data_IF_395426103503
#
_entry.id   IF_395426103503
#
_cell.length_a   1.000
_cell.length_b   1.000
_cell.length_c   1.000
_cell.angle_alpha   90.00
_cell.angle_beta   90.00
_cell.angle_gamma   90.00
#
_symmetry.space_group_name_H-M   'P 1'
#
loop_
_entity.id
_entity.type
_entity.pdbx_description
1 polymer ?
#
# COMPACT_ATOMS: atom_id res chain seq x y z
N UNK A 1 0.91 -8.03 -22.73
CA UNK A 1 0.93 -8.36 -22.11
C UNK A 1 1.99 -9.86 -22.05
N UNK A 2 2.36 -10.31 -22.93
CA UNK A 2 3.10 -11.35 -23.57
C UNK A 2 5.09 -10.86 -23.41
N UNK A 3 5.16 -9.31 -23.79
CA UNK A 3 6.54 -8.59 -23.47
C UNK A 3 6.67 -8.36 -22.47
N UNK A 4 5.88 -8.15 -21.36
CA UNK A 4 6.06 -8.03 -20.07
C UNK A 4 6.53 -8.99 -19.41
N UNK A 5 5.84 -10.26 -19.39
CA UNK A 5 5.91 -11.71 -19.14
C UNK A 5 7.19 -12.07 -19.41
N UNK A 6 8.42 -11.75 -20.33
CA UNK A 6 9.44 -12.22 -21.18
C UNK A 6 10.33 -11.32 -20.16
N UNK A 7 10.09 -9.91 -19.49
CA UNK A 7 11.12 -8.81 -19.35
C UNK A 7 10.96 -9.02 -17.41
N UNK A 8 10.08 -9.44 -17.23
CA UNK A 8 9.71 -9.79 -15.27
C UNK A 8 10.25 -11.42 -15.56
N UNK A 9 11.55 -11.65 -14.82
CA UNK A 9 11.50 -13.48 -14.33
C UNK A 9 10.39 -13.25 -13.23
N UNK A 10 9.15 -13.54 -13.47
CA UNK A 10 8.09 -14.19 -12.56
C UNK A 10 7.17 -14.88 -13.35
N UNK A 11 6.22 -16.09 -12.82
CA UNK A 11 5.52 -16.68 -12.94
C UNK A 11 4.24 -15.74 -14.14
N UNK A 12 3.84 -15.89 -14.93
CA UNK A 12 2.50 -15.37 -15.40
C UNK A 12 1.24 -14.78 -14.84
N UNK A 13 1.01 -15.88 -13.65
CA UNK A 13 -0.13 -15.59 -13.00
C UNK A 13 0.39 -14.71 -11.69
N UNK A 14 1.54 -14.83 -11.14
CA UNK A 14 2.24 -13.46 -10.18
C UNK A 14 1.72 -12.26 -10.97
N UNK A 15 2.30 -12.44 -12.27
CA UNK A 15 2.32 -10.70 -12.80
C UNK A 15 1.08 -10.44 -12.70
N UNK A 16 0.16 -11.35 -12.97
CA UNK A 16 -1.33 -10.45 -13.79
C UNK A 16 -1.89 -10.30 -12.33
N UNK A 17 -1.38 -10.92 -11.15
CA UNK A 17 -2.15 -10.89 -9.84
C UNK A 17 -1.77 -9.85 -9.76
N UNK A 18 -0.20 -9.38 -9.80
CA UNK A 18 0.57 -7.62 -9.17
C UNK A 18 -0.23 -6.90 -9.90
N UNK A 19 -0.37 -6.63 -10.96
CA UNK A 19 -1.14 -6.25 -12.53
C UNK A 19 -2.58 -5.98 -11.55
N UNK A 20 -3.11 -7.03 -11.58
CA UNK A 20 -4.32 -6.89 -10.90
C UNK A 20 -4.62 -5.15 -10.28
N UNK A 21 -3.56 -5.02 -8.66
CA UNK A 21 -3.97 -4.51 -7.58
C UNK A 21 -2.92 -3.21 -7.87
N UNK A 22 -2.10 -2.96 -8.73
CA UNK A 22 -1.50 -1.53 -8.99
C UNK A 22 -2.29 -0.86 -9.83
N UNK A 23 -2.39 0.42 -9.61
CA UNK A 23 -3.16 1.16 -11.03
C UNK A 23 -2.75 1.15 -11.87
N UNK A 24 -2.87 0.34 -12.93
CA UNK A 24 -2.00 -0.18 -14.46
C UNK A 24 -3.43 -0.01 -15.08
N UNK A 25 -3.49 0.28 -16.53
CA UNK A 25 -4.49 -0.20 -17.47
C UNK A 25 -3.29 -0.59 -18.65
N UNK A 26 -4.40 -0.74 -19.60
CA UNK A 26 -3.73 -1.18 -21.24
C UNK A 26 -4.68 -0.27 -21.87
N UNK A 27 -3.45 0.84 -22.55
CA UNK A 27 -4.46 1.82 -23.62
C UNK A 27 -3.78 1.90 -25.26
N UNK A 28 -4.22 1.19 -26.17
CA UNK A 28 -3.82 0.87 -27.11
C UNK A 28 -2.44 0.02 -27.42
N UNK A 29 -2.29 -1.25 -26.52
CA UNK A 29 -1.96 -2.29 -26.71
C UNK A 29 -0.96 -1.85 -26.17
N UNK A 30 -0.73 -1.06 -24.82
CA UNK A 30 0.23 -0.33 -24.00
C UNK A 30 -0.01 -0.35 -22.79
N UNK A 31 1.11 -1.19 -21.61
CA UNK A 31 0.58 -0.88 -20.73
C UNK A 31 0.99 0.87 -20.01
N UNK A 32 0.31 1.20 -19.04
CA UNK A 32 0.40 2.41 -18.71
C UNK A 32 0.11 2.12 -17.26
N UNK A 33 1.14 2.49 -16.48
CA UNK A 33 0.97 3.27 -14.90
C UNK A 33 -0.21 4.76 -14.42
N UNK A 34 -0.59 4.30 -13.83
CA UNK A 34 -1.82 5.70 -13.62
C UNK A 34 -0.75 6.75 -12.49
N UNK A 35 -0.19 7.35 -13.11
CA UNK A 35 0.89 8.43 -11.69
C UNK A 35 -0.31 8.70 -10.79
N UNK A 36 -0.04 8.52 -9.54
CA UNK A 36 -0.52 9.32 -8.22
C UNK A 36 -1.57 10.23 -8.34
N UNK A 37 -0.78 11.82 -9.09
CA UNK A 37 -1.36 12.78 -9.17
C UNK A 37 -2.50 12.51 -10.17
N UNK A 38 -2.75 12.00 -11.63
CA UNK A 38 -3.35 11.52 -12.40
C UNK A 38 -4.94 10.68 -11.56
N UNK A 39 -4.27 9.97 -10.56
CA UNK A 39 -5.27 8.93 -10.01
C UNK A 39 -6.12 10.06 -9.20
N UNK A 40 -5.53 10.81 -8.39
CA UNK A 40 -6.09 11.61 -7.56
C UNK A 40 -6.98 12.81 -7.99
N UNK A 41 -6.68 12.52 -9.31
CA UNK A 41 -7.20 13.87 -10.57
C UNK A 41 -8.75 12.97 -11.12
N UNK A 42 -8.73 11.78 -11.28
CA UNK A 42 -9.60 10.63 -11.57
C UNK A 42 -10.89 10.86 -10.40
N UNK A 43 -9.91 10.34 -9.23
CA UNK A 43 -10.69 10.14 -7.98
C UNK A 43 -11.42 11.24 -7.82
N UNK A 44 -11.37 12.74 -7.92
CA UNK A 44 -12.01 13.97 -7.43
C UNK A 44 -13.15 14.42 -8.45
N UNK A 45 -12.98 13.76 -9.53
CA UNK A 45 -13.80 14.08 -10.46
C UNK A 45 -14.62 13.10 -10.52
N UNK A 46 -14.45 11.60 -10.54
CA UNK A 46 -15.38 10.72 -10.15
C UNK A 46 -16.52 10.82 -8.85
N UNK A 47 -15.61 11.71 -7.51
CA UNK A 47 -16.29 11.49 -6.36
C UNK A 47 -17.09 13.12 -6.50
N UNK A 48 -16.65 14.05 -6.71
CA UNK A 48 -17.34 15.57 -7.13
C UNK A 48 -18.80 15.61 -8.10
N UNK A 49 -18.57 14.71 -9.22
CA UNK A 49 -20.02 13.70 -10.14
C UNK A 49 -20.56 13.30 -9.03
N UNK A 50 -20.68 12.26 -8.15
CA UNK A 50 -21.34 11.54 -7.61
C UNK A 50 -22.25 12.53 -6.63
N UNK A 51 -21.07 13.40 -5.87
CA UNK A 51 -21.97 14.54 -5.12
C UNK A 51 -22.55 15.48 -6.06
N UNK A 52 -22.24 16.13 -6.93
CA UNK A 52 -23.29 16.95 -8.02
C UNK A 52 -24.40 16.22 -8.47
N UNK A 53 -24.07 14.80 -8.99
CA UNK A 53 -25.69 14.58 -9.55
C UNK A 53 -26.30 13.69 -8.30
N UNK A 54 -25.83 13.87 -7.04
CA UNK A 54 -26.64 13.29 -6.14
C UNK A 54 -26.76 11.53 -5.68
N UNK A 55 -26.12 11.11 -6.23
CA UNK A 55 -25.35 9.29 -6.32
C UNK A 55 -24.54 9.03 -5.15
N UNK A 56 -25.38 8.18 -4.36
CA UNK A 56 -24.78 7.10 -3.21
C UNK A 56 -23.86 6.33 -3.79
N UNK A 57 -22.85 6.86 -2.70
CA UNK A 57 -21.25 5.78 -2.72
C UNK A 57 -21.89 4.26 -2.40
N UNK A 58 -22.54 4.40 -1.33
CA UNK A 58 -22.69 2.86 -1.35
C UNK A 58 -23.63 2.03 -1.67
N UNK A 59 -24.10 2.72 -2.82
CA UNK A 59 -24.88 1.55 -3.58
C UNK A 59 -25.87 2.88 -5.17
N UNK A 60 -24.94 2.36 -6.14
CA UNK A 60 -25.21 2.69 -7.26
C UNK A 60 -25.21 1.93 -8.54
N UNK A 61 -25.74 2.32 -9.90
CA UNK A 61 -25.62 1.66 -11.03
C UNK A 61 -23.90 2.46 -11.61
N UNK A 62 -23.12 1.81 -11.50
CA UNK A 62 -21.52 2.69 -12.19
C UNK A 62 -21.85 2.25 -13.52
N UNK A 63 -22.66 1.43 -14.50
CA UNK A 63 -22.58 1.70 -16.12
C UNK A 63 -23.23 2.37 -16.28
N UNK A 64 -23.98 3.20 -15.82
CA UNK A 64 -25.63 4.11 -15.68
C UNK A 64 -24.42 5.51 -15.41
N UNK A 65 -23.61 5.33 -14.37
CA UNK A 65 -22.93 6.58 -14.04
C UNK A 65 -22.17 6.71 -14.90
N UNK A 66 -20.98 6.03 -15.50
CA UNK A 66 -20.28 5.93 -16.16
C UNK A 66 -20.18 6.34 -17.73
N UNK A 67 -21.57 5.82 -17.73
CA UNK A 67 -22.13 5.94 -19.28
C UNK A 67 -21.90 7.41 -19.20
N UNK A 68 -23.10 8.32 -18.47
CA UNK A 68 -23.83 9.63 -18.59
C UNK A 68 -22.92 10.98 -17.78
N UNK A 69 -22.15 10.47 -17.36
CA UNK A 69 -21.29 11.53 -16.07
C UNK A 69 -19.68 11.83 -16.26
N UNK A 70 -18.80 10.47 -17.21
CA UNK A 70 -17.83 10.21 -16.79
C UNK A 70 -17.32 10.17 -18.29
N UNK A 71 -17.69 10.82 -19.88
CA UNK A 71 -17.01 10.63 -21.09
C UNK A 71 -16.24 11.60 -21.19
N UNK A 72 -15.62 12.55 -20.24
CA UNK A 72 -14.35 12.58 -20.67
C UNK A 72 -13.14 12.12 -19.98
N UNK A 73 -13.20 10.87 -19.11
CA UNK A 73 -12.24 9.72 -18.40
C UNK A 73 -12.15 8.77 -19.41
N UNK A 74 -10.60 8.40 -20.15
CA UNK A 74 -10.76 6.88 -20.92
C UNK A 74 -11.58 5.78 -20.44
N UNK A 75 -12.25 5.32 -21.39
CA UNK A 75 -12.69 3.84 -20.51
C UNK A 75 -12.18 2.72 -19.74
N UNK A 76 -10.78 2.53 -20.31
CA UNK A 76 -9.82 2.18 -19.70
C UNK A 76 -9.41 2.01 -17.94
N UNK A 77 -9.26 3.68 -17.90
CA UNK A 77 -9.33 4.36 -16.77
C UNK A 77 -9.91 4.11 -15.37
N UNK A 78 -11.18 4.38 -16.42
CA UNK A 78 -12.49 4.04 -15.62
C UNK A 78 -12.96 2.66 -14.80
N UNK A 79 -12.17 1.19 -16.02
CA UNK A 79 -12.18 0.04 -15.50
C UNK A 79 -11.58 0.39 -14.10
N UNK A 80 -10.16 0.66 -14.81
CA UNK A 80 -9.31 0.15 -14.30
C UNK A 80 -9.43 1.06 -12.69
N UNK A 81 -10.01 2.28 -12.27
CA UNK A 81 -9.96 3.00 -11.09
C UNK A 81 -11.40 2.40 -10.52
N UNK A 82 -12.66 1.94 -10.73
CA UNK A 82 -13.48 1.18 -10.29
C UNK A 82 -13.12 0.06 -9.52
N UNK A 83 -12.06 -0.96 -10.91
CA UNK A 83 -11.31 -2.13 -9.72
C UNK A 83 -11.17 -2.01 -8.95
N UNK A 84 -10.79 -0.78 -8.48
CA UNK A 84 -9.22 -0.36 -6.89
C UNK A 84 -10.25 -0.17 -6.21
N UNK A 85 -11.46 0.76 -6.14
CA UNK A 85 -11.88 1.58 -5.15
C UNK A 85 -13.40 1.03 -5.38
N UNK A 86 -13.80 0.13 -6.03
CA UNK A 86 -14.98 0.13 -5.99
C UNK A 86 -15.36 -1.47 -5.88
N UNK A 87 -16.76 -2.57 -5.28
CA UNK A 87 -16.86 -3.73 -5.13
C UNK A 87 -18.83 -3.84 -6.41
N UNK A 88 -18.68 -4.98 -7.22
CA UNK A 88 -19.79 -4.76 -7.34
C UNK A 88 -20.33 -5.93 -7.03
N UNK A 89 -21.74 -5.72 -6.37
CA UNK A 89 -22.49 -7.07 -5.86
C UNK A 89 -23.00 -7.93 -6.87
N UNK A 90 -22.88 -9.58 -6.07
CA UNK A 90 -22.95 -10.69 -6.76
C UNK A 90 -23.63 -10.61 -7.80
N UNK A 91 -25.08 -9.64 -7.82
CA UNK A 91 -26.39 -9.85 -8.73
C UNK A 91 -25.90 -8.87 -9.95
N UNK A 92 -24.52 -8.20 -9.92
CA UNK A 92 -23.71 -7.56 -11.10
C UNK A 92 -24.54 -6.24 -10.90
N UNK A 93 -25.71 -6.11 -10.19
CA UNK A 93 -26.95 -4.43 -10.59
C UNK A 93 -26.02 -3.18 -9.78
N UNK A 94 -25.59 -3.79 -7.94
CA UNK A 94 -25.15 -2.31 -7.14
C UNK A 94 -24.22 -2.16 -7.47
N UNK A 95 -23.13 -1.34 -7.43
CA UNK A 95 -21.73 -1.35 -6.98
C UNK A 95 -21.62 -0.20 -5.69
N UNK A 96 -20.63 -0.91 -4.93
CA UNK A 96 -20.51 -0.05 -3.91
C UNK A 96 -19.22 0.61 -3.91
N UNK A 97 -18.78 1.81 -3.67
CA UNK A 97 -17.21 2.44 -3.40
C UNK A 97 -16.44 1.95 -1.88
N UNK A 98 -15.07 1.53 -1.87
CA UNK A 98 -14.62 1.17 -1.01
C UNK A 98 -14.23 2.56 -0.12
N UNK A 99 -15.10 2.88 0.73
CA UNK A 99 -14.70 4.17 2.00
C UNK A 99 -13.04 4.25 2.28
N UNK A 100 -12.67 3.53 3.06
CA UNK A 100 -11.09 2.83 3.40
C UNK A 100 -10.57 3.45 1.93
N UNK A 101 -10.76 2.91 0.77
CA UNK A 101 -9.60 3.07 -0.22
C UNK A 101 -9.47 4.32 -0.79
N UNK A 102 -10.75 5.30 -0.79
CA UNK A 102 -11.33 6.79 -1.19
C UNK A 102 -10.47 7.76 -0.05
N UNK A 103 -10.67 7.66 0.83
CA UNK A 103 -10.51 8.45 1.89
C UNK A 103 -8.97 7.95 2.29
N UNK A 104 -8.32 6.75 2.23
CA UNK A 104 -6.45 6.82 2.21
C UNK A 104 -5.96 7.06 1.05
N UNK A 105 -6.71 7.36 -0.17
CA UNK A 105 -6.37 8.28 -1.49
C UNK A 105 -6.27 9.84 -0.79
N UNK A 106 -7.49 10.21 -0.51
CA UNK A 106 -7.46 11.88 0.04
C UNK A 106 -6.16 11.97 1.09
N UNK A 107 -6.30 11.30 2.05
CA UNK A 107 -5.06 11.44 3.02
C UNK A 107 -3.61 11.25 2.08
N UNK A 108 -3.42 10.66 1.53
CA UNK A 108 -2.11 10.69 0.27
C UNK A 108 -1.91 11.84 0.16
N UNK A 109 -2.93 12.52 -0.76
CA UNK A 109 -3.10 13.67 -1.34
C UNK A 109 -2.68 14.58 -0.12
N UNK A 110 -2.84 14.90 0.84
CA UNK A 110 -2.39 15.65 2.07
C UNK A 110 -1.44 15.49 2.08
N UNK A 111 -1.04 14.71 2.72
CA UNK A 111 0.12 14.45 3.69
C UNK A 111 1.57 14.69 3.38
N UNK A 112 1.64 15.58 3.98
CA UNK A 112 3.22 16.26 4.68
C UNK A 112 3.33 16.35 5.78
N UNK A 113 4.50 16.10 6.19
CA UNK A 113 4.64 16.76 7.83
C UNK A 113 3.80 18.17 7.99
N UNK A 114 2.79 17.48 8.89
CA UNK A 114 1.74 18.22 9.18
C UNK A 114 1.61 17.41 11.16
N UNK A 115 0.91 18.76 11.80
CA UNK A 115 0.60 19.00 12.93
C UNK A 115 -0.95 18.15 12.98
N UNK A 116 -0.69 17.27 13.59
CA UNK A 116 -1.99 16.08 13.37
C UNK A 116 -3.31 16.40 13.40
N UNK A 117 -3.77 17.52 14.87
CA UNK A 117 -5.00 17.91 15.00
C UNK A 117 -5.17 19.29 13.35
N UNK A 118 -4.28 19.64 12.91
CA UNK A 118 -5.00 19.89 12.05
C UNK A 118 -5.19 18.95 10.48
N UNK A 119 -4.41 18.13 10.22
CA UNK A 119 -4.50 17.30 9.46
C UNK A 119 -5.77 16.94 9.45
N UNK A 120 -5.75 15.96 11.02
CA UNK A 120 -7.77 15.41 10.90
C UNK A 120 -8.98 16.13 10.08
N UNK A 121 -8.63 17.51 10.82
CA UNK A 121 -9.30 18.43 10.32
C UNK A 121 -9.44 18.76 8.96
N UNK A 122 -8.32 18.90 8.23
CA UNK A 122 -8.43 19.36 6.96
C UNK A 122 -8.41 17.93 6.23
N UNK A 123 -8.62 16.89 6.49
CA UNK A 123 -8.56 15.35 6.16
C UNK A 123 -10.15 14.92 5.84
N UNK A 124 -10.56 15.04 7.25
CA UNK A 124 -12.06 14.70 7.10
C UNK A 124 -12.96 16.21 5.99
N UNK A 125 -12.61 17.29 6.11
CA UNK A 125 -13.05 18.01 4.73
C UNK A 125 -12.85 17.67 3.44
N UNK A 126 -11.97 17.04 3.36
CA UNK A 126 -11.21 16.65 2.05
C UNK A 126 -12.09 15.71 1.53
N UNK A 127 -12.24 14.59 2.24
CA UNK A 127 -13.23 13.45 1.71
C UNK A 127 -14.63 13.78 1.30
N UNK A 128 -15.16 12.67 0.69
CA UNK A 128 -16.43 13.31 0.00
C UNK A 128 -17.75 13.11 1.05
N UNK A 129 -18.74 13.86 1.28
CA UNK A 129 -19.67 13.85 1.59
C UNK A 129 -20.29 12.29 1.94
N UNK A 130 -20.66 12.21 3.23
CA UNK A 130 -21.09 10.86 4.23
C UNK A 130 -20.20 9.95 4.07
N UNK A 131 -19.12 10.06 4.04
CA UNK A 131 -17.64 9.35 4.20
C UNK A 131 -17.12 9.70 5.48
N UNK A 132 -16.46 8.89 6.34
CA UNK A 132 -15.73 9.22 7.53
C UNK A 132 -14.36 8.88 7.59
N UNK A 133 -13.57 9.72 8.22
CA UNK A 133 -11.57 9.36 8.28
C UNK A 133 -11.52 8.26 9.43
N UNK A 134 -10.69 8.03 9.39
CA UNK A 134 -9.96 7.46 10.79
C UNK A 134 -8.88 6.65 10.52
N UNK A 135 -7.89 6.53 11.69
CA UNK A 135 -6.34 6.77 12.30
C UNK A 135 -5.92 5.81 11.63
N UNK A 136 -6.94 4.76 11.49
CA UNK A 136 -6.55 3.27 10.56
C UNK A 136 -6.50 2.48 9.88
N UNK A 137 -7.02 4.06 8.48
CA UNK A 137 -7.08 4.15 7.08
C UNK A 137 -5.47 4.71 7.34
N UNK A 138 -4.54 4.54 7.78
CA UNK A 138 -3.25 5.64 8.02
C UNK A 138 -1.93 4.26 7.74
N UNK A 139 -2.66 3.36 8.65
CA UNK A 139 -2.00 2.13 8.46
C UNK A 139 -1.21 1.64 7.36
N UNK A 140 0.51 1.89 7.30
CA UNK A 140 1.25 1.36 6.61
C UNK A 140 1.29 2.79 4.93
N UNK A 141 0.73 3.79 5.59
CA UNK A 141 0.75 4.96 4.48
C UNK A 141 1.78 6.38 5.34
N UNK A 142 1.54 6.00 6.61
CA UNK A 142 2.39 7.27 7.40
C UNK A 142 2.21 6.88 8.81
N UNK A 143 3.46 7.62 9.43
CA UNK A 143 3.78 7.53 10.38
C UNK A 143 2.96 8.36 11.50
N UNK A 144 2.80 8.20 12.67
CA UNK A 144 2.69 9.39 14.08
C UNK A 144 3.03 9.01 14.59
N UNK A 145 3.51 10.41 15.27
CA UNK A 145 4.30 10.92 16.05
C UNK A 145 3.28 11.57 16.98
N UNK A 146 3.66 10.66 18.22
CA UNK A 146 3.15 11.74 19.35
C UNK A 146 4.06 12.62 20.77
N UNK A 147 4.84 12.38 19.91
CA UNK A 147 5.89 13.44 20.77
C UNK A 147 5.01 15.12 20.62
N UNK A 148 4.97 16.13 21.17
CA UNK A 148 4.96 17.63 21.49
C UNK A 148 5.85 17.98 20.61
N UNK A 149 5.44 18.57 19.14
CA UNK A 149 3.97 18.96 18.93
C UNK A 149 3.55 17.60 18.03
N UNK A 150 2.85 17.18 17.84
CA UNK A 150 1.99 15.60 17.33
C UNK A 150 2.10 15.99 16.00
N UNK A 151 2.81 15.18 15.10
CA UNK A 151 2.96 15.14 14.16
C UNK A 151 2.51 14.11 13.01
N UNK A 152 1.99 13.75 11.79
CA UNK A 152 1.87 13.05 10.84
C UNK A 152 2.53 13.48 9.82
N UNK A 153 3.24 12.15 9.24
CA UNK A 153 4.43 12.45 8.31
C UNK A 153 4.29 11.15 7.40
N UNK A 154 4.27 11.24 5.65
CA UNK A 154 3.89 10.56 4.78
C UNK A 154 5.11 9.58 4.68
N UNK A 155 4.87 8.23 4.76
CA UNK A 155 5.60 7.00 4.63
C UNK A 155 4.96 6.09 4.60
N UNK A 156 4.85 5.51 2.72
CA UNK A 156 3.99 4.38 2.71
C UNK A 156 5.40 3.03 2.94
N UNK A 157 4.91 2.07 2.71
CA UNK A 157 4.76 1.02 2.76
C UNK A 157 5.18 0.18 1.53
N UNK A 158 5.40 1.16 0.50
CA UNK A 158 4.59 0.66 -0.99
C UNK A 158 6.43 1.22 -1.23
N UNK A 159 7.14 1.80 -0.54
CA UNK A 159 8.16 2.91 -0.66
C UNK A 159 9.72 2.51 -0.17
N UNK A 160 9.05 1.13 1.18
CA UNK A 160 10.23 0.52 1.66
C UNK A 160 11.00 -0.89 1.17
N UNK A 161 12.05 -1.36 0.81
CA UNK A 161 12.87 -2.33 0.26
C UNK A 161 12.15 -3.48 0.51
N UNK A 162 11.68 -4.22 -0.22
CA UNK A 162 11.36 -5.73 -0.06
C UNK A 162 12.11 -6.63 0.97
N UNK A 163 13.84 -5.93 1.66
CA UNK A 163 14.89 -6.78 2.26
C UNK A 163 14.09 -6.74 3.41
N UNK A 164 13.79 -7.34 4.70
CA UNK A 164 13.10 -7.72 5.56
C UNK A 164 14.08 -6.48 6.31
N UNK A 165 15.66 -6.73 6.46
CA UNK A 165 16.43 -5.77 6.71
C UNK A 165 16.81 -4.48 6.71
N UNK A 166 16.37 -4.42 5.15
CA UNK A 166 17.24 -2.73 5.18
C UNK A 166 15.78 -2.16 5.42
N UNK A 167 14.63 -3.14 5.46
CA UNK A 167 13.23 -2.50 5.42
C UNK A 167 12.89 -2.14 6.83
N UNK A 168 13.55 -2.64 8.06
CA UNK A 168 13.67 -2.33 9.16
C UNK A 168 14.64 -1.74 9.36
N UNK A 169 15.88 -1.88 9.52
CA UNK A 169 16.65 0.09 9.30
C UNK A 169 16.34 1.08 8.76
N UNK A 170 15.47 1.00 7.85
CA UNK A 170 14.70 2.24 7.41
C UNK A 170 14.04 2.66 8.47
N UNK A 171 12.71 1.75 8.79
CA UNK A 171 11.70 2.18 10.13
C UNK A 171 12.44 2.62 11.09
N UNK A 172 13.95 1.84 12.07
CA UNK A 172 13.87 2.49 12.94
C UNK A 172 15.11 3.88 12.87
N UNK A 173 15.37 3.92 11.34
CA UNK A 173 16.11 5.54 11.26
C UNK A 173 14.77 6.29 11.78
N UNK A 174 13.74 6.05 10.95
CA UNK A 174 12.74 7.00 10.95
C UNK A 174 12.00 7.57 12.34
N UNK A 175 11.46 6.49 13.39
CA UNK A 175 11.58 6.22 14.36
C UNK A 175 11.82 5.51 14.92
N UNK A 176 12.32 5.65 16.48
CA UNK A 176 13.03 4.76 17.31
C UNK A 176 12.33 3.68 18.13
N UNK A 177 11.01 3.76 18.27
CA UNK A 177 9.76 3.10 19.51
C UNK A 177 8.47 2.98 18.50
N UNK A 178 7.99 1.61 18.28
CA UNK A 178 6.91 1.35 17.50
C UNK A 178 6.48 0.14 18.43
N UNK A 179 5.06 1.15 18.54
CA UNK A 179 4.00 -0.64 18.86
C UNK A 179 3.88 -1.49 18.07
N UNK A 180 3.09 -2.24 18.58
CA UNK A 180 2.99 -3.73 17.32
C UNK A 180 1.61 -3.28 16.66
N UNK A 181 0.54 -2.46 17.25
CA UNK A 181 0.02 -2.07 15.74
C UNK A 181 0.45 -1.58 14.99
N UNK A 182 1.37 -0.03 15.48
CA UNK A 182 1.99 0.43 14.29
C UNK A 182 2.92 0.18 13.60
N UNK A 183 3.47 -1.13 13.73
CA UNK A 183 4.92 -2.00 12.75
C UNK A 183 4.21 -2.55 11.89
N UNK A 184 3.07 -3.53 12.48
CA UNK A 184 3.00 -4.81 11.78
C UNK A 184 2.32 -4.26 10.79
N UNK A 185 1.41 -3.24 10.19
CA UNK A 185 1.55 -2.89 8.40
C UNK A 185 2.39 -3.18 7.83
N UNK A 186 3.87 -2.20 8.44
CA UNK A 186 4.68 -2.25 7.56
C UNK A 186 5.88 -3.98 7.29
N UNK A 187 5.37 -4.64 8.27
CA UNK A 187 6.06 -5.91 8.60
C UNK A 187 4.98 -7.06 7.43
N UNK A 188 3.93 -6.67 7.40
CA UNK A 188 3.00 -7.62 6.88
C UNK A 188 3.26 -8.53 5.24
N UNK A 189 4.00 -7.43 4.44
CA UNK A 189 4.82 -7.87 3.65
C UNK A 189 5.96 -8.81 3.43
N UNK A 190 6.73 -8.85 4.64
CA UNK A 190 8.02 -10.14 5.03
C UNK A 190 7.31 -11.33 5.16
N UNK A 191 5.97 -11.52 5.99
CA UNK A 191 5.41 -12.76 6.18
C UNK A 191 5.59 -14.16 4.92
N UNK A 192 5.45 -14.02 4.22
CA UNK A 192 5.02 -14.70 3.11
C UNK A 192 6.65 -15.37 2.38
N UNK A 193 7.77 -14.41 2.53
CA UNK A 193 9.19 -15.01 2.89
C UNK A 193 9.85 -16.23 3.54
N UNK A 194 8.73 -16.40 4.71
CA UNK A 194 9.40 -17.16 6.06
C UNK A 194 8.13 -18.04 6.27
N UNK A 195 7.59 -18.48 5.05
CA UNK A 195 6.19 -19.12 5.82
C UNK A 195 6.67 -20.49 4.39
N UNK A 196 7.77 -20.55 3.82
CA UNK A 196 8.37 -21.74 2.64
C UNK A 196 9.48 -22.97 3.76
N UNK A 197 9.38 -22.55 5.21
CA UNK A 197 10.58 -23.33 5.79
C UNK A 197 10.32 -23.51 6.89
N UNK A 198 9.03 -23.58 7.62
CA UNK A 198 8.38 -24.17 8.81
C UNK A 198 7.12 -24.84 8.89
N UNK A 199 7.81 -26.35 8.15
CA UNK A 199 6.75 -27.42 8.90
C UNK A 199 7.22 -28.25 10.09
N UNK A 200 6.30 -28.17 11.11
CA UNK A 200 6.61 -29.01 11.64
C UNK A 200 7.08 -29.10 13.21
N UNK A 201 5.88 -28.47 13.98
CA UNK A 201 5.34 -29.19 15.25
C UNK A 201 4.47 -28.09 15.73
N UNK A 202 3.00 -28.35 16.57
CA UNK A 202 2.38 -28.47 16.96
C UNK A 202 2.84 -28.14 18.45
N UNK A 203 2.99 -27.70 19.35
CA UNK A 203 2.31 -27.51 21.06
C UNK A 203 1.70 -26.36 21.60
N UNK A 204 -0.01 -26.96 22.17
CA UNK A 204 -0.32 -26.03 23.02
C UNK A 204 0.38 -25.06 24.56
N UNK A 205 0.38 -23.99 24.77
CA UNK A 205 -0.64 -23.40 25.82
C UNK A 205 -0.64 -22.14 26.20
N UNK A 206 -1.94 -21.74 26.73
CA UNK A 206 -2.26 -20.97 27.45
C UNK A 206 -2.10 -19.18 27.69
N UNK A 207 -3.53 -18.12 28.07
CA UNK A 207 -3.67 -17.09 28.12
C UNK A 207 -3.21 -16.69 29.48
N UNK A 208 -2.68 -15.27 28.87
CA UNK A 208 -2.34 -14.64 30.21
C UNK A 208 -2.53 -13.01 29.38
N UNK A 209 -2.86 -11.68 30.58
CA UNK A 209 -3.59 -10.53 29.43
C UNK A 209 -2.52 -9.51 29.02
N UNK A 210 -3.45 -8.87 28.07
CA UNK A 210 -3.09 -7.75 27.49
C UNK A 210 -2.45 -6.51 28.44
N UNK A 211 -1.05 -6.31 28.35
CA UNK A 211 -0.09 -5.08 28.82
C UNK A 211 0.37 -4.43 27.21
N UNK A 212 -0.53 -3.35 26.86
CA UNK A 212 0.25 -2.94 25.70
C UNK A 212 1.92 -2.44 25.78
N UNK A 213 2.92 -3.24 25.51
CA UNK A 213 4.29 -3.47 25.37
C UNK A 213 4.97 -2.43 24.23
N UNK A 214 5.49 -1.62 24.80
CA UNK A 214 6.62 -0.87 24.05
C UNK A 214 7.53 -1.76 23.52
N UNK A 215 7.84 -1.90 22.70
CA UNK A 215 9.08 -2.91 22.01
C UNK A 215 10.07 -1.88 21.34
N UNK A 216 11.90 -2.19 21.88
CA UNK A 216 12.62 -1.45 21.66
C UNK A 216 13.63 -2.18 20.38
N UNK A 217 13.97 -1.38 19.36
CA UNK A 217 14.92 -2.53 18.16
C UNK A 217 15.98 -3.41 18.47
N UNK A 218 16.48 -3.87 19.41
CA UNK A 218 16.83 -4.83 19.99
C UNK A 218 16.14 -6.35 20.33
N UNK A 219 14.43 -5.52 20.71
CA UNK A 219 13.81 -7.05 21.12
C UNK A 219 13.03 -7.49 19.63
N UNK A 220 12.61 -6.44 19.20
CA UNK A 220 12.04 -6.95 17.68
C UNK A 220 13.30 -7.60 16.38
N UNK A 221 14.14 -7.09 16.34
CA UNK A 221 15.13 -7.90 15.63
C UNK A 221 15.63 -8.82 16.15
N UNK A 222 16.11 -9.70 17.85
CA UNK A 222 15.86 -10.92 17.97
C UNK A 222 14.73 -11.74 18.22
N UNK A 223 13.70 -11.15 17.99
CA UNK A 223 12.22 -12.04 17.48
C UNK A 223 12.10 -12.54 16.08
N UNK A 224 12.54 -11.42 15.16
CA UNK A 224 12.52 -11.62 13.41
C UNK A 224 13.17 -12.16 12.99
N UNK A 225 14.42 -12.45 13.26
CA UNK A 225 15.87 -13.12 12.43
C UNK A 225 16.03 -14.34 13.41
N UNK A 226 15.98 -14.90 13.70
CA UNK A 226 17.00 -16.78 14.06
C UNK A 226 17.81 -16.06 14.03
N UNK A 227 19.03 -16.52 15.26
CA UNK A 227 20.37 -16.05 15.16
C UNK A 227 21.44 -17.10 14.33
N UNK A 228 21.81 -16.19 13.61
CA UNK A 228 23.13 -16.82 12.90
C UNK A 228 24.26 -15.22 13.24
N UNK A 229 24.88 -15.95 14.04
CA UNK A 229 26.57 -14.84 14.17
C UNK A 229 26.92 -14.43 12.66
N UNK A 230 27.60 -13.22 13.26
CA UNK A 230 28.81 -13.30 12.21
C UNK A 230 29.07 -12.89 10.69
N UNK A 231 29.06 -11.62 9.97
CA UNK A 231 29.69 -11.77 9.12
C UNK A 231 29.87 -9.95 8.44
N UNK A 232 31.00 -9.34 9.10
CA UNK A 232 31.88 -8.34 8.32
C UNK A 232 30.67 -7.19 8.00
N UNK A 233 31.14 -5.69 8.32
CA UNK A 233 32.95 -5.40 8.12
C UNK A 233 32.84 -4.15 6.83
N UNK A 234 32.67 -3.09 6.74
CA UNK A 234 32.48 -1.82 5.93
C UNK A 234 33.13 -1.89 4.38
N UNK A 235 32.18 -1.12 3.63
CA UNK A 235 33.24 -0.05 2.67
C UNK A 235 32.14 0.34 1.42
N UNK A 236 32.27 1.59 1.00
CA UNK A 236 31.43 2.49 0.11
C UNK A 236 31.52 2.16 -1.53
N UNK A 237 30.47 2.77 -2.30
CA UNK A 237 31.25 3.69 -3.35
C UNK A 237 29.61 3.40 -4.06
N UNK A 238 29.47 4.62 -5.19
CA UNK A 238 28.42 4.51 -6.08
C UNK A 238 28.82 3.95 -7.71
N UNK A 239 27.34 3.37 -8.27
CA UNK A 239 27.78 2.68 -9.67
C UNK A 239 26.54 3.01 -10.30
N UNK A 240 26.71 2.74 -11.69
CA UNK A 240 25.99 3.16 -13.13
C UNK A 240 25.24 2.81 -13.22
N UNK A 241 24.17 3.49 -14.27
CA UNK A 241 22.50 3.52 -14.73
C UNK A 241 22.31 2.11 -14.76
N UNK A 242 22.65 1.07 -14.87
CA UNK A 242 22.06 -0.59 -15.30
C UNK A 242 22.16 -1.00 -13.93
N UNK A 243 22.88 -0.57 -12.88
CA UNK A 243 21.99 -0.91 -11.52
C UNK A 243 21.14 -0.28 -10.87
N UNK A 244 20.75 0.96 -11.01
CA UNK A 244 19.77 1.72 -11.06
C UNK A 244 17.87 0.70 -11.55
N UNK A 245 18.23 0.40 -12.75
CA UNK A 245 16.42 -0.30 -13.34
C UNK A 245 16.60 -1.49 -12.34
N UNK A 246 18.26 -2.64 -12.20
CA UNK A 246 17.71 -4.01 -12.07
C UNK A 246 17.20 -4.51 -10.52
N UNK A 247 17.80 -3.22 -9.24
CA UNK A 247 17.09 -3.00 -8.22
C UNK A 247 15.26 -2.35 -8.01
N UNK A 248 14.99 -2.29 -9.20
CA UNK A 248 13.63 -2.03 -8.97
C UNK A 248 12.85 -2.74 -9.93
N UNK A 249 13.09 -3.65 -10.01
CA UNK A 249 12.79 -5.19 -10.38
C UNK A 249 13.02 -5.87 -9.96
N UNK A 250 13.88 -5.82 -8.73
CA UNK A 250 14.50 -6.86 -8.04
C UNK A 250 13.49 -7.45 -6.77
N UNK A 251 12.60 -6.26 -6.28
CA UNK A 251 11.29 -6.80 -5.64
C UNK A 251 10.07 -7.67 -6.00
N UNK A 252 10.24 -7.94 -7.07
CA UNK A 252 9.46 -8.84 -7.83
C UNK A 252 9.90 -10.26 -8.51
N UNK A 253 10.86 -10.46 -8.33
CA UNK A 253 11.71 -11.53 -8.71
C UNK A 253 12.05 -12.59 -7.45
N UNK A 254 11.72 -13.83 -7.95
CA UNK A 254 11.86 -14.96 -6.62
C UNK A 254 13.74 -15.04 -6.50
N UNK A 255 14.51 -15.29 -6.18
CA UNK A 255 15.98 -15.71 -5.76
C UNK A 255 16.26 -16.87 -6.69
N UNK A 256 17.14 -16.95 -7.69
CA UNK A 256 18.03 -18.11 -8.37
C UNK A 256 18.72 -18.69 -7.47
N UNK A 257 18.68 -20.04 -6.77
CA UNK A 257 19.92 -20.71 -6.78
C UNK A 257 20.87 -21.14 -8.09
N UNK A 258 21.72 -20.48 -8.50
CA UNK A 258 22.16 -21.39 -9.61
C UNK A 258 22.82 -23.06 -9.45
N UNK A 259 22.45 -23.73 -10.28
CA UNK A 259 22.66 -25.22 -10.20
C UNK A 259 24.18 -25.33 -10.92
#
# INVERSE_FOLDING_TARGET
MDELVDLVPANMQCVEQTIKDMPVCIMNGFVRLLHFDYLSKVTSEITGAMEEFGFDWRSFNATTFRTNFLDMIPPEVLDKWFSLFAHLSEDGNTTTLDERKVCRLYARMLLKPFHMQEFLVAWQQSVPPNMNTSLEMLDGLAILHHDPPPCVQYFPEEELSPSGLERFQRLFLEKEKWSMEEIEPYARKMGDEMEMTTNGNEQSNSAVPETRNVETRSDMVQKILPEEEEVFGYVAAYAPLNEVITPMLKPFLPDFVPM
#
